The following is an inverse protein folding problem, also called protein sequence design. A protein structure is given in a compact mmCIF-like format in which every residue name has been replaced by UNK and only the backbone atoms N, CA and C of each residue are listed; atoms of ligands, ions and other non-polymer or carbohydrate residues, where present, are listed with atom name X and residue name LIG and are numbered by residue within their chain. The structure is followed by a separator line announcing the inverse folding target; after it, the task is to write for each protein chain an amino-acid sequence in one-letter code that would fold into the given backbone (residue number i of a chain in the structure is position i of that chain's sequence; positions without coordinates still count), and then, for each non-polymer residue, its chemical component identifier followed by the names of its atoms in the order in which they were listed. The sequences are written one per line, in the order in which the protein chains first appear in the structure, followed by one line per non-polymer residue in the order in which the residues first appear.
data_IF_923137297437
#
_entry.id   IF_923137297437
#
_cell.length_a   1.000
_cell.length_b   1.000
_cell.length_c   1.000
_cell.angle_alpha   90.00
_cell.angle_beta   90.00
_cell.angle_gamma   90.00
#
_symmetry.space_group_name_H-M   'P 1'
#
loop_
_entity.id
_entity.type
_entity.pdbx_description
1 polymer ?
#
# COMPACT_ATOMS: atom_id res chain seq x y z
N UNK A 1 -19.23 40.66 -0.09
CA UNK A 1 -19.86 39.62 -0.82
C UNK A 1 -19.52 38.45 -0.15
N UNK A 2 -20.42 38.13 0.35
CA UNK A 2 -20.21 36.58 1.21
C UNK A 2 -20.85 35.50 0.43
N UNK A 3 -20.32 34.76 -0.20
CA UNK A 3 -20.70 33.37 -0.96
C UNK A 3 -20.70 31.97 -0.41
N UNK A 4 -22.10 32.35 0.43
CA UNK A 4 -22.68 30.65 1.04
C UNK A 4 -22.62 29.41 0.27
N UNK A 5 -21.23 28.55 0.27
CA UNK A 5 -21.42 27.83 -0.57
C UNK A 5 -22.70 26.94 0.15
N UNK A 6 -23.10 26.42 -0.28
CA UNK A 6 -24.95 25.45 0.05
C UNK A 6 -24.27 24.18 0.25
N UNK A 7 -24.92 23.63 2.04
CA UNK A 7 -24.78 22.32 2.36
C UNK A 7 -25.10 21.20 1.56
N UNK A 8 -25.81 21.54 -0.35
CA UNK A 8 -26.19 20.45 -0.99
C UNK A 8 -25.70 20.11 -2.82
N UNK A 9 -24.58 21.14 -2.34
CA UNK A 9 -23.81 20.33 -3.96
C UNK A 9 -23.59 18.93 -4.37
N UNK A 10 -24.24 18.87 -5.25
CA UNK A 10 -23.57 17.54 -5.73
C UNK A 10 -23.16 17.52 -6.82
N UNK A 11 -21.98 16.99 -7.38
CA UNK A 11 -21.36 16.88 -9.52
C UNK A 11 -21.94 15.41 -9.03
N UNK A 12 -22.62 15.34 -10.36
CA UNK A 12 -22.69 14.17 -11.34
C UNK A 12 -21.34 13.69 -12.28
N UNK A 13 -20.32 12.18 -12.12
CA UNK A 13 -19.64 12.20 -12.82
C UNK A 13 -20.38 11.32 -13.82
N UNK A 14 -20.20 10.85 -15.19
CA UNK A 14 -20.86 10.11 -15.56
C UNK A 14 -19.14 9.27 -16.21
N UNK A 15 -18.65 8.45 -15.64
CA UNK A 15 -17.84 7.05 -16.15
C UNK A 15 -18.24 5.84 -16.94
N UNK A 16 -17.92 5.48 -17.91
CA UNK A 16 -18.48 3.99 -18.34
C UNK A 16 -19.89 3.46 -18.25
N UNK A 17 -20.92 5.00 -18.48
CA UNK A 17 -21.81 4.82 -18.23
C UNK A 17 -22.38 4.91 -16.98
N UNK A 18 -21.96 4.82 -16.32
CA UNK A 18 -22.16 4.92 -15.17
C UNK A 18 -21.90 6.30 -14.16
N UNK A 19 -23.49 6.63 -13.24
CA UNK A 19 -23.44 8.16 -12.61
C UNK A 19 -22.89 7.98 -11.54
N UNK A 20 -22.06 8.63 -11.32
CA UNK A 20 -21.05 8.86 -9.54
C UNK A 20 -21.58 10.11 -9.12
N UNK A 21 -22.59 10.03 -7.95
CA UNK A 21 -22.72 11.20 -7.39
C UNK A 21 -21.77 11.78 -6.18
N UNK A 22 -20.99 12.82 -6.61
CA UNK A 22 -20.24 13.09 -5.72
C UNK A 22 -21.00 14.33 -4.70
N UNK A 23 -20.98 14.02 -3.56
CA UNK A 23 -22.05 14.62 -2.40
C UNK A 23 -20.57 15.63 -1.56
N UNK A 24 -21.07 16.99 -1.34
CA UNK A 24 -20.66 17.58 -0.43
C UNK A 24 -19.15 17.65 -0.88
N UNK A 25 -18.49 18.32 -2.10
CA UNK A 25 -17.42 18.29 -2.58
C UNK A 25 -16.66 19.48 -2.05
N UNK A 26 -16.96 20.56 -0.95
CA UNK A 26 -16.35 21.25 -0.52
C UNK A 26 -16.00 20.81 1.01
N UNK A 27 -16.46 19.65 1.53
CA UNK A 27 -15.91 19.17 2.48
C UNK A 27 -14.66 18.71 2.55
N UNK A 28 -13.93 20.11 4.01
CA UNK A 28 -12.61 19.61 4.08
C UNK A 28 -12.18 17.52 4.64
N UNK A 29 -11.56 17.21 3.82
CA UNK A 29 -11.08 15.84 4.20
C UNK A 29 -9.74 16.14 5.13
N UNK A 30 -8.98 16.47 4.83
CA UNK A 30 -8.15 17.80 5.52
C UNK A 30 -8.00 19.55 5.65
N UNK A 31 -7.52 19.69 6.64
CA UNK A 31 -7.41 20.86 6.45
C UNK A 31 -7.56 22.09 5.54
N UNK A 32 -6.61 21.48 4.42
CA UNK A 32 -5.85 22.29 3.33
C UNK A 32 -6.89 21.42 2.49
N UNK A 33 -7.28 20.27 2.02
CA UNK A 33 -7.95 19.61 1.07
C UNK A 33 -8.92 19.65 1.20
N UNK A 34 -10.27 19.78 -0.11
CA UNK A 34 -11.37 19.35 -0.26
C UNK A 34 -11.57 17.53 -0.38
N UNK A 35 -12.72 17.19 -0.42
CA UNK A 35 -13.60 16.28 -0.95
C UNK A 35 -12.61 16.45 -2.80
N UNK A 36 -13.44 17.31 -3.13
CA UNK A 36 -12.92 17.36 -4.30
C UNK A 36 -11.44 17.15 -5.10
N UNK A 37 -10.78 17.74 -4.19
CA UNK A 37 -9.86 17.64 -4.54
C UNK A 37 -8.75 16.22 -4.34
N UNK A 38 -9.32 15.63 -3.60
CA UNK A 38 -8.98 14.07 -2.78
C UNK A 38 -9.60 13.04 -4.31
N UNK A 39 -10.52 13.25 -4.58
CA UNK A 39 -11.77 12.79 -5.68
C UNK A 39 -10.59 12.65 -7.17
N UNK A 40 -10.08 14.29 -7.35
CA UNK A 40 -9.61 14.40 -8.78
C UNK A 40 -8.05 14.11 -7.69
N UNK A 41 -7.13 13.91 -7.31
CA UNK A 41 -6.12 12.78 -6.64
C UNK A 41 -6.58 11.55 -7.37
N UNK A 42 -7.40 10.60 -6.85
CA UNK A 42 -7.60 9.43 -7.22
C UNK A 42 -8.36 9.44 -8.79
N UNK A 43 -8.86 10.13 -9.40
CA UNK A 43 -9.06 9.94 -11.29
C UNK A 43 -7.39 9.85 -11.55
N UNK A 44 -6.55 10.83 -11.34
CA UNK A 44 -5.18 11.09 -11.70
C UNK A 44 -4.34 10.01 -11.53
N UNK A 45 -4.62 9.43 -10.21
CA UNK A 45 -3.99 8.47 -10.18
C UNK A 45 -4.29 6.65 -10.63
N UNK A 46 -5.73 6.76 -10.69
CA UNK A 46 -6.38 5.21 -10.56
C UNK A 46 -5.71 4.78 -12.18
N UNK A 47 -5.09 4.56 -13.40
CA UNK A 47 -4.21 4.18 -13.80
C UNK A 47 -2.95 3.35 -13.74
N UNK A 48 -2.38 4.05 -12.34
CA UNK A 48 -1.04 2.83 -11.47
C UNK A 48 -2.04 2.61 -10.64
N UNK A 49 -3.06 3.08 -9.56
CA UNK A 49 -3.77 2.46 -8.61
C UNK A 49 -4.60 1.26 -8.84
N UNK A 50 -5.48 1.20 -9.91
CA UNK A 50 -6.23 0.24 -9.92
C UNK A 50 -5.62 -0.84 -10.21
N UNK A 51 -3.96 -1.64 -10.97
CA UNK A 51 -3.74 -2.47 -11.12
C UNK A 51 -3.53 -3.09 -10.14
N UNK A 52 -3.41 -2.49 -8.71
CA UNK A 52 -2.75 -3.04 -7.36
C UNK A 52 -4.03 -3.69 -6.88
N UNK A 53 -5.33 -2.69 -6.69
CA UNK A 53 -6.65 -3.26 -6.49
C UNK A 53 -7.70 -4.53 -7.13
N UNK A 54 -7.18 -4.51 -8.08
CA UNK A 54 -7.67 -4.90 -8.96
C UNK A 54 -8.04 -6.59 -8.66
N UNK A 55 -8.70 -7.42 -8.50
CA UNK A 55 -9.09 -8.97 -7.89
C UNK A 55 -8.82 -9.46 -6.56
N UNK A 56 -8.82 -8.17 -5.87
CA UNK A 56 -8.66 -8.10 -4.20
C UNK A 56 -9.39 -8.03 -3.24
N UNK A 57 -9.56 -8.61 -2.29
CA UNK A 57 -10.57 -7.98 -1.24
C UNK A 57 -10.46 -6.60 -0.31
N UNK A 58 -10.85 -5.84 -0.32
CA UNK A 58 -10.23 -4.48 0.01
C UNK A 58 -11.35 -4.65 1.39
N UNK A 59 -10.01 -4.08 2.13
CA UNK A 59 -10.44 -2.90 3.54
C UNK A 59 -9.94 -1.71 2.87
N UNK A 60 -10.90 -0.35 3.57
CA UNK A 60 -10.99 0.50 3.39
C UNK A 60 -10.72 1.28 4.73
N UNK A 61 -9.97 2.40 4.88
CA UNK A 61 -10.40 3.03 6.23
C UNK A 61 -10.68 4.30 5.73
N UNK A 62 -12.14 4.44 6.15
CA UNK A 62 -12.58 5.82 5.96
C UNK A 62 -12.81 6.93 6.87
N UNK A 63 -12.63 8.08 5.90
CA UNK A 63 -12.53 9.38 7.51
C UNK A 63 -13.57 10.56 6.51
N UNK A 64 -15.22 9.68 7.09
CA UNK A 64 -16.65 10.25 6.49
C UNK A 64 -16.18 11.61 6.76
N UNK A 65 -15.87 12.47 7.98
CA UNK A 65 -15.96 13.96 8.45
C UNK A 65 -14.24 14.26 8.70
N UNK A 66 -13.59 13.67 8.09
CA UNK A 66 -12.14 14.21 7.62
C UNK A 66 -11.18 13.55 8.80
N UNK A 67 -9.44 13.49 8.20
CA UNK A 67 -8.70 12.97 9.24
C UNK A 67 -8.37 13.58 10.56
N UNK A 68 -9.08 14.44 11.20
CA UNK A 68 -9.02 14.77 12.10
C UNK A 68 -10.14 14.64 13.45
N UNK A 69 -10.85 13.84 12.62
CA UNK A 69 -12.05 13.15 13.49
C UNK A 69 -11.96 11.20 13.47
N UNK A 70 -12.70 10.49 13.96
CA UNK A 70 -12.70 9.15 14.21
C UNK A 70 -12.46 8.40 12.72
N UNK A 71 -11.58 7.78 13.14
CA UNK A 71 -11.74 6.64 11.27
C UNK A 71 -12.57 5.58 11.61
N UNK A 72 -12.63 4.83 10.06
CA UNK A 72 -13.95 3.97 10.33
C UNK A 72 -13.44 2.57 9.74
N UNK A 73 -12.73 1.64 9.91
CA UNK A 73 -12.20 0.34 9.31
C UNK A 73 -13.62 -0.57 8.46
N UNK A 74 -13.36 -0.53 7.38
CA UNK A 74 -14.99 -1.29 6.43
C UNK A 74 -13.68 -2.65 5.56
N UNK A 75 -14.75 -3.92 6.16
CA UNK A 75 -14.44 -4.97 5.34
C UNK A 75 -15.69 -5.22 4.40
N UNK A 76 -17.04 -4.91 5.20
CA UNK A 76 -18.61 -5.29 4.85
C UNK A 76 -18.41 -3.91 3.82
N UNK A 77 -19.12 -4.74 2.26
CA UNK A 77 -20.03 -3.23 1.25
C UNK A 77 -21.21 -2.90 2.32
N UNK A 78 -21.43 -1.93 2.29
CA UNK A 78 -22.59 -1.31 3.00
C UNK A 78 -23.77 -1.74 2.31
N UNK A 79 -25.08 -1.48 3.08
CA UNK A 79 -25.83 -2.32 2.16
C UNK A 79 -27.20 -1.05 0.68
N UNK A 80 -26.25 0.14 1.02
CA UNK A 80 -26.54 1.56 0.11
C UNK A 80 -24.84 1.24 -1.03
N UNK A 81 -24.29 0.03 -1.10
CA UNK A 81 -23.86 -0.23 -2.25
C UNK A 81 -24.06 -0.36 -4.00
N UNK A 82 -23.99 0.65 -5.15
CA UNK A 82 -24.51 0.52 -6.36
C UNK A 82 -24.67 -0.51 -6.72
N UNK A 83 -25.20 -1.01 -7.59
CA UNK A 83 -25.10 -2.61 -8.65
C UNK A 83 -23.70 -2.07 -9.63
N UNK A 84 -23.47 -1.02 -9.72
CA UNK A 84 -22.20 -1.05 -10.59
C UNK A 84 -20.91 -1.40 -10.01
N UNK A 85 -20.82 -1.64 -8.34
CA UNK A 85 -19.56 -1.86 -7.52
C UNK A 85 -19.82 -3.28 -7.39
N UNK A 86 -18.89 -3.89 -7.81
CA UNK A 86 -18.67 -5.41 -7.95
C UNK A 86 -18.30 -6.03 -6.07
N UNK A 87 -18.61 -7.02 -5.53
CA UNK A 87 -18.76 -7.13 -4.59
C UNK A 87 -18.37 -9.20 -4.58
N UNK A 88 -17.87 -9.24 -3.24
CA UNK A 88 -17.35 -10.97 -3.34
C UNK A 88 -17.70 -11.31 -1.62
N UNK A 89 -18.40 -12.20 -1.17
CA UNK A 89 -18.35 -13.16 -0.08
C UNK A 89 -17.39 -13.82 0.20
N UNK A 90 -16.65 -13.51 1.33
CA UNK A 90 -15.33 -14.03 2.23
C UNK A 90 -16.00 -14.08 2.87
N UNK A 91 -15.88 -15.01 4.07
CA UNK A 91 -15.93 -15.31 5.66
C UNK A 91 -16.83 -14.25 6.05
N UNK A 92 -18.15 -14.68 5.50
CA UNK A 92 -19.65 -13.80 5.82
C UNK A 92 -19.15 -12.48 5.68
N UNK A 93 -18.38 -11.74 4.84
CA UNK A 93 -18.53 -10.47 4.39
C UNK A 93 -18.57 -10.95 2.90
N UNK A 94 -19.41 -9.78 2.48
CA UNK A 94 -19.35 -8.90 1.60
C UNK A 94 -18.06 -7.95 0.98
N UNK A 95 -16.58 -8.00 0.60
CA UNK A 95 -15.26 -7.24 0.16
C UNK A 95 -15.98 -6.43 -0.73
N UNK A 96 -15.31 -5.47 -1.08
CA UNK A 96 -15.85 -4.93 -2.37
C UNK A 96 -14.44 -5.07 -3.06
N UNK A 97 -15.06 -5.30 -4.32
CA UNK A 97 -13.80 -5.13 -5.79
C UNK A 97 -13.54 -4.06 -6.22
N UNK A 98 -12.32 -2.91 -5.99
CA UNK A 98 -11.92 -1.86 -6.74
C UNK A 98 -11.47 -1.77 -7.68
N UNK A 99 -12.15 -2.62 -8.64
CA UNK A 99 -11.28 -2.79 -10.46
C UNK A 99 -11.41 -1.65 -11.21
N UNK A 100 -12.60 -0.90 -10.78
CA UNK A 100 -12.31 0.53 -11.58
C UNK A 100 -12.67 1.50 -11.27
N UNK A 101 -12.67 2.96 -12.34
CA UNK A 101 -12.25 4.33 -11.77
C UNK A 101 -14.04 4.58 -10.46
N UNK A 102 -15.08 4.03 -11.51
CA UNK A 102 -16.62 4.37 -10.77
C UNK A 102 -17.07 3.84 -9.80
N UNK A 103 -15.75 2.46 -9.16
CA UNK A 103 -15.58 1.87 -7.68
C UNK A 103 -14.95 2.51 -6.82
N UNK A 104 -13.64 3.26 -7.08
CA UNK A 104 -12.90 3.69 -7.10
C UNK A 104 -13.27 5.16 -6.24
N UNK A 105 -13.64 6.24 -7.30
CA UNK A 105 -14.34 7.70 -6.74
C UNK A 105 -15.62 7.17 -5.88
N UNK A 106 -16.35 6.45 -5.86
CA UNK A 106 -17.82 5.93 -5.48
C UNK A 106 -17.48 5.38 -3.82
N UNK A 107 -16.05 4.96 -3.60
CA UNK A 107 -15.62 5.06 -2.62
C UNK A 107 -14.78 6.22 -1.83
N UNK A 108 -13.63 6.83 -2.41
CA UNK A 108 -13.39 8.06 -2.37
C UNK A 108 -14.14 9.42 -1.51
N UNK A 109 -15.42 9.43 -2.61
CA UNK A 109 -16.32 10.03 -2.39
C UNK A 109 -17.23 10.16 -0.65
N UNK A 110 -17.33 8.69 -0.50
CA UNK A 110 -17.48 7.88 1.06
C UNK A 110 -16.25 8.36 2.06
N UNK A 111 -15.62 8.86 1.47
CA UNK A 111 -14.38 8.96 2.86
C UNK A 111 -13.26 7.77 2.76
N UNK A 112 -13.42 6.93 1.91
CA UNK A 112 -11.92 5.94 1.85
C UNK A 112 -10.89 6.93 1.51
N UNK A 113 -10.36 6.94 2.46
CA UNK A 113 -8.62 7.58 2.33
C UNK A 113 -7.32 6.51 2.33
N UNK A 114 -7.55 5.40 2.74
CA UNK A 114 -7.21 4.24 2.66
C UNK A 114 -6.95 3.38 2.39
N UNK A 115 -6.88 2.21 0.93
CA UNK A 115 -6.84 1.07 0.61
C UNK A 115 -5.63 0.08 0.86
N UNK A 116 -6.21 -0.51 1.22
CA UNK A 116 -5.47 -2.14 1.97
C UNK A 116 -5.30 -3.20 1.53
N UNK A 117 -4.72 -4.23 0.78
CA UNK A 117 -4.86 -5.05 0.12
C UNK A 117 -4.73 -5.95 0.69
N UNK A 118 -4.84 -7.08 0.67
CA UNK A 118 -4.35 -8.81 1.11
C UNK A 118 -3.39 -9.30 -0.52
N UNK A 119 -2.48 -9.95 0.36
CA UNK A 119 -1.08 -10.22 -0.51
C UNK A 119 -1.98 -11.26 -1.52
N UNK A 120 -2.99 -11.86 -1.97
CA UNK A 120 -3.43 -12.42 -2.96
C UNK A 120 -4.55 -11.66 -3.88
N UNK A 121 -5.13 -12.80 -4.85
CA UNK A 121 -6.38 -12.31 -5.21
C UNK A 121 -7.08 -13.56 -4.80
N UNK A 122 -8.53 -12.64 -4.53
CA UNK A 122 -9.49 -13.45 -4.33
C UNK A 122 -10.15 -14.72 -4.69
N UNK A 123 -9.33 -15.13 -6.01
CA UNK A 123 -9.49 -16.90 -6.64
C UNK A 123 -8.06 -17.21 -6.68
N UNK A 124 -7.48 -16.77 -5.35
CA UNK A 124 -5.81 -17.46 -5.82
C UNK A 124 -5.72 -17.99 -4.23
N UNK A 125 -4.64 -18.80 -3.91
CA UNK A 125 -4.70 -19.90 -2.84
C UNK A 125 -3.29 -19.35 -2.31
N UNK A 126 -2.31 -18.70 -2.82
CA UNK A 126 -1.08 -18.31 -2.58
C UNK A 126 -0.84 -16.84 -2.89
N UNK A 127 -0.27 -15.75 -2.21
CA UNK A 127 0.45 -14.40 -2.37
C UNK A 127 1.12 -14.32 -3.91
N UNK A 128 0.83 -13.19 -4.27
CA UNK A 128 1.25 -12.55 -5.67
C UNK A 128 2.44 -11.65 -5.57
N UNK A 129 3.19 -11.44 -3.79
CA UNK A 129 3.86 -10.67 -3.70
C UNK A 129 4.52 -10.76 -2.57
N UNK A 130 6.02 -11.19 -2.27
CA UNK A 130 6.54 -11.31 -0.97
C UNK A 130 6.76 -9.51 -0.91
N UNK A 131 6.45 -9.29 0.63
CA UNK A 131 6.48 -8.10 0.95
C UNK A 131 7.31 -7.71 2.59
N UNK A 132 8.49 -6.85 2.54
CA UNK A 132 9.06 -6.71 4.10
C UNK A 132 8.90 -5.57 4.06
N UNK A 133 8.03 -5.47 5.42
CA UNK A 133 7.54 -4.13 6.10
C UNK A 133 8.52 -3.52 6.84
N UNK A 134 9.25 -2.30 6.96
CA UNK A 134 10.51 -1.93 6.94
C UNK A 134 9.68 -0.70 8.17
N UNK A 135 9.19 -1.16 9.66
CA UNK A 135 8.66 -0.43 10.77
C UNK A 135 9.96 0.35 11.35
N UNK A 136 10.26 1.48 11.12
CA UNK A 136 10.98 2.04 12.49
C UNK A 136 10.04 2.64 13.57
N UNK A 137 11.21 3.26 14.60
CA UNK A 137 10.25 3.74 15.82
C UNK A 137 9.28 4.80 15.47
N UNK A 138 10.21 5.65 15.42
CA UNK A 138 9.18 7.06 14.60
C UNK A 138 9.77 7.34 13.60
N UNK A 139 9.20 8.49 12.70
CA UNK A 139 9.21 9.14 11.41
C UNK A 139 11.05 10.01 11.46
N UNK A 140 11.19 10.44 12.50
CA UNK A 140 12.90 10.79 13.06
C UNK A 140 13.55 9.52 12.86
N UNK A 141 13.39 8.36 13.17
CA UNK A 141 14.24 7.01 12.78
C UNK A 141 13.93 6.44 11.09
N UNK A 142 13.39 6.86 10.61
CA UNK A 142 13.30 6.97 9.22
C UNK A 142 14.62 6.05 8.62
N UNK A 143 15.91 6.73 8.71
CA UNK A 143 17.13 6.58 8.53
C UNK A 143 17.48 4.80 8.48
N UNK A 144 16.96 3.99 9.31
CA UNK A 144 16.89 2.66 9.68
C UNK A 144 16.21 1.93 8.95
N UNK A 145 14.63 2.14 7.86
CA UNK A 145 14.22 1.99 6.94
C UNK A 145 14.81 2.07 6.13
N UNK A 146 15.83 2.69 5.33
CA UNK A 146 16.58 3.28 4.29
C UNK A 146 17.68 2.00 4.30
N UNK A 147 18.34 2.11 5.27
CA UNK A 147 19.51 1.14 5.68
C UNK A 147 19.27 -0.43 5.55
N UNK A 148 17.94 -0.33 6.01
CA UNK A 148 17.27 -2.14 5.88
C UNK A 148 16.91 -2.25 4.73
N UNK A 149 16.31 -1.11 4.09
CA UNK A 149 16.00 -1.86 2.55
C UNK A 149 17.10 -1.52 1.68
N UNK A 150 18.08 -0.76 2.05
CA UNK A 150 19.56 -0.85 1.19
C UNK A 150 20.38 -2.38 1.48
N UNK A 151 20.36 -3.12 2.46
CA UNK A 151 21.32 -4.01 2.82
C UNK A 151 20.22 -5.11 2.49
N UNK A 152 18.31 -5.14 1.93
CA UNK A 152 17.69 -6.15 1.77
C UNK A 152 17.80 -6.15 0.00
N UNK A 153 18.18 -5.07 -0.01
CA UNK A 153 17.91 -4.93 -2.03
C UNK A 153 19.63 -5.37 -2.62
N UNK A 154 20.82 -5.05 -1.69
CA UNK A 154 22.14 -5.92 -2.34
C UNK A 154 22.11 -7.68 -2.10
N UNK A 155 21.16 -7.96 -0.74
CA UNK A 155 20.83 -9.41 -0.90
C UNK A 155 20.14 -9.88 -1.78
N UNK A 156 19.60 -9.39 -2.75
CA UNK A 156 17.93 -9.16 -3.06
C UNK A 156 18.96 -9.63 -4.68
N UNK A 157 19.73 -8.17 -5.02
CA UNK A 157 20.55 -8.49 -6.16
C UNK A 157 21.65 -8.99 -6.45
N UNK A 158 22.32 -9.68 -5.28
CA UNK A 158 23.30 -11.26 -5.76
C UNK A 158 22.36 -12.53 -5.61
N UNK A 159 20.68 -12.40 -5.19
CA UNK A 159 20.65 -13.68 -5.56
C UNK A 159 19.50 -13.56 -7.20
N UNK A 160 19.88 -12.48 -7.55
CA UNK A 160 19.12 -12.37 -8.83
C UNK A 160 17.34 -12.19 -9.07
N UNK A 161 16.99 -11.64 -7.85
CA UNK A 161 15.47 -11.17 -7.23
C UNK A 161 15.24 -9.89 -7.56
N UNK A 162 14.45 -9.51 -8.61
CA UNK A 162 14.19 -8.32 -8.86
C UNK A 162 12.68 -8.10 -7.78
N UNK A 163 13.06 -6.77 -6.91
CA UNK A 163 12.05 -6.26 -6.24
C UNK A 163 11.69 -4.84 -6.45
N UNK A 164 11.06 -4.14 -5.91
CA UNK A 164 10.59 -2.98 -5.82
C UNK A 164 10.21 -2.23 -4.79
N UNK A 165 9.98 -1.04 -4.46
CA UNK A 165 9.95 -0.11 -3.26
C UNK A 165 9.39 0.73 -3.14
N UNK A 166 8.62 1.20 -2.01
CA UNK A 166 7.99 2.40 -2.01
C UNK A 166 7.88 2.90 -0.28
N UNK A 167 7.99 4.26 -0.59
CA UNK A 167 7.23 4.60 0.74
C UNK A 167 6.10 4.27 1.49
N UNK A 168 5.96 3.69 2.75
CA UNK A 168 4.51 3.11 3.81
C UNK A 168 3.33 4.58 3.63
N UNK A 169 3.80 5.87 3.12
CA UNK A 169 3.08 7.18 3.46
C UNK A 169 3.25 7.23 5.28
N UNK A 170 3.66 6.51 6.00
CA UNK A 170 3.71 6.62 7.47
C UNK A 170 5.37 7.19 7.74
N UNK A 171 5.21 6.12 8.42
CA UNK A 171 7.09 6.27 8.93
C UNK A 171 7.81 5.66 8.77
N UNK A 172 7.64 4.55 7.63
CA UNK A 172 8.35 3.29 6.77
C UNK A 172 8.52 3.14 5.56
N UNK A 173 9.40 2.26 5.29
CA UNK A 173 9.51 1.55 3.88
C UNK A 173 9.14 0.21 3.38
N UNK A 174 8.38 -0.20 2.33
CA UNK A 174 8.06 -1.56 1.75
C UNK A 174 8.79 -1.97 0.40
N UNK A 175 9.10 -3.21 1.09
CA UNK A 175 9.99 -3.68 -0.74
C UNK A 175 9.12 -4.31 -0.83
N UNK A 176 8.83 -5.06 -1.87
CA UNK A 176 7.83 -5.59 -2.83
C UNK A 176 8.35 -7.05 -3.50
N UNK A 177 8.10 -8.32 -3.72
CA UNK A 177 9.09 -9.04 -4.52
C UNK A 177 7.42 -9.65 -5.61
N UNK A 178 7.50 -9.09 -6.34
CA UNK A 178 6.24 -9.94 -7.56
C UNK A 178 6.26 -11.43 -7.63
N UNK A 179 5.51 -12.07 -7.87
CA UNK A 179 5.41 -13.36 -7.47
C UNK A 179 4.40 -14.16 -8.79
N UNK A 180 4.57 -14.92 -9.65
CA UNK A 180 3.77 -15.86 -10.29
C UNK A 180 2.35 -16.28 -9.54
N UNK A 181 0.74 -16.01 -10.28
CA UNK A 181 -0.18 -16.88 -9.26
C UNK A 181 0.29 -18.41 -9.31
N UNK A 182 -0.01 -18.57 -7.81
CA UNK A 182 0.23 -19.82 -7.02
C UNK A 182 1.61 -20.46 -7.34
N UNK A 183 2.35 -19.37 -7.05
CA UNK A 183 3.58 -20.11 -6.99
C UNK A 183 4.26 -20.34 -5.80
N UNK A 184 3.34 -19.95 -4.19
CA UNK A 184 4.40 -19.83 -3.74
C UNK A 184 2.78 -20.19 -2.58
N UNK A 185 3.23 -20.91 -1.25
CA UNK A 185 2.25 -20.96 0.05
C UNK A 185 3.25 -19.60 0.56
N UNK A 186 2.26 -19.29 1.46
CA UNK A 186 2.34 -18.45 2.78
C UNK A 186 3.59 -18.94 3.92
N UNK A 187 3.47 -20.43 4.28
CA UNK A 187 4.74 -20.74 4.58
C UNK A 187 6.25 -20.81 4.07
N UNK A 188 6.02 -21.29 2.24
CA UNK A 188 7.00 -21.28 1.97
C UNK A 188 7.79 -19.89 2.04
N UNK A 189 6.67 -18.94 1.12
CA UNK A 189 7.58 -17.03 1.17
C UNK A 189 8.02 -17.05 2.91
N UNK A 190 7.13 -17.62 4.04
CA UNK A 190 7.87 -17.18 5.48
C UNK A 190 9.23 -18.31 5.89
N UNK A 191 9.71 -18.82 4.85
CA UNK A 191 10.89 -18.70 4.93
C UNK A 191 11.85 -18.07 4.85
N UNK A 192 11.56 -17.45 3.60
CA UNK A 192 12.64 -16.07 3.02
C UNK A 192 12.34 -15.56 3.59
N UNK A 193 11.31 -15.13 4.03
CA UNK A 193 11.55 -13.69 4.88
C UNK A 193 12.09 -13.72 6.28
N UNK A 194 11.85 -14.96 6.61
CA UNK A 194 12.68 -15.18 8.54
C UNK A 194 13.95 -15.21 7.95
N UNK A 195 14.34 -15.94 6.84
CA UNK A 195 15.91 -15.80 6.07
C UNK A 195 16.27 -14.16 6.23
N UNK A 196 15.66 -13.34 5.49
CA UNK A 196 16.43 -12.00 5.06
C UNK A 196 15.99 -11.63 6.86
N UNK A 197 15.46 -11.17 7.70
CA UNK A 197 15.16 -11.19 8.79
C UNK A 197 16.38 -11.20 9.62
N UNK A 198 16.77 -12.57 9.82
CA UNK A 198 17.57 -12.94 10.31
C UNK A 198 19.08 -12.32 10.09
N UNK A 199 19.17 -12.41 8.87
CA UNK A 199 20.36 -12.08 8.19
C UNK A 199 20.66 -10.55 8.19
N UNK A 200 19.38 -9.55 8.74
CA UNK A 200 19.31 -8.42 9.30
C UNK A 200 20.00 -8.21 10.26
N UNK A 201 19.57 -8.78 11.35
CA UNK A 201 19.79 -8.58 12.66
C UNK A 201 20.81 -9.40 12.76
N UNK A 202 21.64 -10.55 12.20
CA UNK A 202 23.01 -10.89 12.36
C UNK A 202 23.93 -9.91 11.58
N UNK A 203 23.77 -9.19 10.89
CA UNK A 203 25.07 -8.07 9.72
C UNK A 203 24.58 -6.47 10.81
N UNK A 204 23.78 -6.29 11.33
CA UNK A 204 23.84 -5.17 12.19
C UNK A 204 22.47 -5.36 13.41
N UNK A 205 23.00 -5.48 14.10
CA UNK A 205 22.05 -6.08 15.75
C UNK A 205 21.81 -4.82 16.56
N UNK A 206 22.53 -3.82 16.02
CA UNK A 206 22.15 -2.65 16.92
C UNK A 206 21.21 -1.96 16.41
N UNK A 207 20.76 -1.90 14.87
CA UNK A 207 19.93 -1.22 14.34
C UNK A 207 18.27 -2.10 13.72
N UNK A 208 18.89 -3.63 13.80
CA UNK A 208 17.84 -4.32 13.47
C UNK A 208 16.92 -5.33 14.30
N UNK A 209 15.66 -5.62 14.44
CA UNK A 209 15.15 -6.67 15.42
C UNK A 209 14.15 -7.29 15.21
N UNK A 210 14.02 -8.51 15.90
CA UNK A 210 12.96 -9.32 15.13
C UNK A 210 11.89 -9.54 16.95
N UNK A 211 12.39 -8.75 17.71
CA UNK A 211 11.45 -8.68 19.21
C UNK A 211 10.05 -7.75 19.16
N UNK A 212 9.03 -8.71 18.87
CA UNK A 212 7.84 -8.39 19.19
C UNK A 212 7.31 -7.40 20.27
N UNK A 213 7.88 -7.05 21.42
CA UNK A 213 7.25 -6.36 22.22
C UNK A 213 8.20 -5.12 21.60
N UNK A 214 7.09 -4.18 21.56
CA UNK A 214 7.84 -2.85 21.31
C UNK A 214 8.61 -2.08 22.35
N UNK A 215 8.60 -2.06 23.85
CA UNK A 215 9.37 -1.92 24.83
C UNK A 215 10.53 -2.22 25.01
N UNK A 216 11.08 -3.64 23.95
CA UNK A 216 12.18 -4.76 24.41
C UNK A 216 12.96 -4.16 22.92
N UNK A 217 12.10 -3.80 22.09
CA UNK A 217 12.79 -3.15 20.79
C UNK A 217 14.44 -2.57 20.85
N UNK A 218 14.22 -1.46 21.89
CA UNK A 218 15.52 -0.30 22.11
C UNK A 218 15.33 0.40 20.95
N UNK A 219 14.71 0.95 20.15
CA UNK A 219 14.69 2.14 19.11
C UNK A 219 15.61 1.64 17.98
N UNK A 220 15.34 0.10 18.31
CA UNK A 220 15.62 -0.70 16.86
C UNK A 220 14.51 -0.61 16.20
N UNK A 221 14.35 -0.63 14.65
CA UNK A 221 13.99 -0.80 13.61
C UNK A 221 13.82 -2.61 13.78
N UNK A 222 12.26 -2.61 13.71
CA UNK A 222 11.34 -3.76 13.92
C UNK A 222 11.14 -4.50 12.38
N UNK A 223 11.92 -5.54 12.13
CA UNK A 223 11.32 -6.40 10.86
C UNK A 223 10.79 -7.49 11.25
N UNK A 224 9.51 -6.83 10.68
CA UNK A 224 7.95 -7.51 10.34
C UNK A 224 8.10 -8.84 9.81
N UNK A 225 8.64 -10.09 9.63
CA UNK A 225 8.16 -10.92 9.02
C UNK A 225 6.82 -11.76 9.07
N UNK A 226 6.02 -11.18 9.64
CA UNK A 226 4.62 -11.47 10.36
C UNK A 226 3.74 -11.37 9.37
N UNK A 227 3.68 -9.60 8.98
CA UNK A 227 3.00 -8.98 8.74
C UNK A 227 2.55 -9.63 7.12
N UNK A 228 3.26 -10.41 6.33
CA UNK A 228 3.17 -11.24 5.39
C UNK A 228 2.85 -12.30 5.74
N UNK A 229 1.60 -12.67 5.58
CA UNK A 229 0.46 -13.99 5.76
C UNK A 229 -0.90 -13.51 5.73
N UNK A 230 -1.65 -14.91 5.43
CA UNK A 230 -2.96 -14.72 4.78
C UNK A 230 -4.06 -13.89 5.66
N UNK A 231 -4.45 -13.29 5.25
CA UNK A 231 -5.81 -12.37 5.78
C UNK A 231 -5.25 -11.06 6.12
N UNK A 232 -4.20 -11.09 6.49
CA UNK A 232 -3.32 -9.85 6.59
C UNK A 232 -3.01 -8.54 5.41
N UNK A 233 -2.90 -7.16 5.56
CA UNK A 233 -3.66 -6.60 4.11
C UNK A 233 -2.31 -5.22 4.45
N UNK A 234 -1.76 -4.98 3.39
CA UNK A 234 -0.49 -3.43 3.13
C UNK A 234 -1.19 -2.78 2.57
N UNK A 235 -1.10 -1.03 2.89
CA UNK A 235 -1.26 -0.53 1.67
C UNK A 235 -1.28 -0.12 0.35
N UNK A 236 -2.04 -0.20 -0.33
CA UNK A 236 -1.54 -0.08 -1.39
C UNK A 236 -0.95 0.95 -2.02
N UNK A 237 0.22 0.32 -3.10
CA UNK A 237 0.63 1.75 -3.86
C UNK A 237 -0.30 3.01 -4.31
N UNK A 238 0.32 4.24 -4.41
CA UNK A 238 -0.29 5.18 -4.40
C UNK A 238 -1.74 4.99 -3.68
N UNK A 239 -1.99 4.95 -2.66
CA UNK A 239 -3.05 5.12 -1.95
C UNK A 239 -2.41 6.17 -0.67
N UNK A 240 -3.15 6.99 -0.24
CA UNK A 240 -3.04 8.17 0.77
C UNK A 240 -3.44 7.29 2.33
N UNK A 241 -2.94 8.22 3.03
CA UNK A 241 -2.83 7.85 4.51
C UNK A 241 -3.19 8.77 5.38
N UNK A 242 -4.00 8.45 6.15
CA UNK A 242 -5.56 9.53 7.01
C UNK A 242 -4.47 10.54 8.16
N UNK A 243 -3.20 10.87 7.54
CA UNK A 243 -2.39 11.36 8.66
C UNK A 243 -2.72 12.72 8.09
N UNK A 244 -2.03 13.91 8.98
CA UNK A 244 -2.83 15.21 8.61
C UNK A 244 -1.92 15.89 7.52
N UNK A 245 -0.77 15.02 7.31
CA UNK A 245 0.03 15.73 5.61
C UNK A 245 -0.38 14.93 4.58
N UNK A 246 -1.69 14.14 4.41
CA UNK A 246 -2.19 13.69 3.40
C UNK A 246 -1.11 12.56 2.29
N UNK A 247 0.11 11.98 3.03
CA UNK A 247 1.09 11.43 2.92
C UNK A 247 0.61 10.27 1.79
N UNK A 248 1.39 10.07 0.88
CA UNK A 248 0.94 9.01 -0.24
C UNK A 248 2.20 7.46 -0.07
N UNK A 249 1.44 6.08 0.21
CA UNK A 249 2.29 5.18 -0.22
C UNK A 249 3.25 5.51 -1.39
N UNK A 250 4.10 5.45 -2.12
CA UNK A 250 4.79 5.94 -3.31
C UNK A 250 5.65 4.93 -3.24
N UNK A 251 5.69 4.43 -4.90
CA UNK A 251 6.40 3.65 -5.09
C UNK A 251 7.74 4.66 -6.09
N UNK A 252 8.83 4.37 -5.77
CA UNK A 252 10.36 4.69 -5.59
C UNK A 252 11.06 4.12 -6.64
N UNK A 253 12.14 4.89 -7.38
CA UNK A 253 13.06 4.06 -7.95
C UNK A 253 14.39 3.70 -7.05
N UNK A 254 14.81 2.70 -7.23
CA UNK A 254 15.88 2.19 -6.20
C UNK A 254 16.96 3.60 -5.82
N UNK A 255 17.32 3.93 -6.84
CA UNK A 255 18.22 5.31 -7.06
C UNK A 255 18.08 6.38 -6.31
N UNK A 256 16.34 6.41 -6.25
CA UNK A 256 15.82 7.65 -5.21
C UNK A 256 16.00 7.35 -3.50
N UNK A 257 16.18 5.90 -3.55
CA UNK A 257 16.51 5.64 -1.85
C UNK A 257 17.68 5.69 -1.25
N UNK A 258 18.49 7.02 -1.32
CA UNK A 258 19.51 7.76 -0.31
C UNK A 258 19.14 7.98 0.93
N UNK A 259 20.19 7.95 1.78
CA UNK A 259 20.75 8.48 3.60
C UNK A 259 19.48 9.91 3.38
N UNK A 260 19.16 10.47 2.41
CA UNK A 260 18.45 11.89 2.33
C UNK A 260 17.45 11.89 1.94
N UNK A 261 16.39 10.52 1.43
CA UNK A 261 15.17 10.68 1.27
C UNK A 261 14.69 10.76 2.44
N UNK A 262 13.27 11.65 2.14
CA UNK A 262 12.43 12.10 3.20
C UNK A 262 11.23 11.94 2.70
N UNK A 263 10.04 10.89 4.01
CA UNK A 263 9.52 10.09 3.56
C UNK A 263 7.88 11.43 3.84
N UNK A 264 8.46 12.58 4.03
CA UNK A 264 7.33 13.69 4.34
C UNK A 264 6.91 14.32 2.79
N UNK A 265 7.82 14.32 1.66
CA UNK A 265 7.96 15.10 0.57
C UNK A 265 6.85 14.49 -0.37
N UNK A 266 5.96 12.71 -0.15
CA UNK A 266 5.55 12.07 -0.49
C UNK A 266 3.89 12.66 -0.55
N UNK A 267 3.51 14.12 -0.57
CA UNK A 267 1.95 14.34 -0.51
C UNK A 267 1.76 14.10 -1.83
N UNK A 268 -0.19 14.15 -1.66
CA UNK A 268 -0.52 13.70 -2.75
C UNK A 268 -0.27 14.83 -4.19
N UNK A 269 -0.25 16.57 -3.90
CA UNK A 269 0.66 17.69 -4.78
C UNK A 269 2.11 17.29 -5.50
N UNK A 270 2.88 16.45 -4.95
CA UNK A 270 4.20 15.92 -5.40
C UNK A 270 4.25 14.74 -6.24
N UNK A 271 2.87 13.61 -5.66
CA UNK A 271 2.75 12.77 -6.57
C UNK A 271 2.15 12.70 -7.72
N UNK A 272 1.41 13.76 -7.64
CA UNK A 272 0.88 14.11 -9.34
C UNK A 272 2.04 14.47 -10.04
N UNK A 273 2.69 15.51 -9.08
CA UNK A 273 3.65 16.17 -10.28
C UNK A 273 4.81 15.67 -10.51
N UNK A 274 5.32 14.26 -9.82
CA UNK A 274 5.98 12.88 -10.38
C UNK A 274 5.31 12.25 -11.56
N UNK A 275 3.89 12.34 -11.53
CA UNK A 275 3.42 11.67 -12.49
C UNK A 275 3.04 12.09 -13.98
N UNK A 276 3.21 13.53 -13.71
CA UNK A 276 2.91 14.70 -15.19
C UNK A 276 4.87 14.40 -15.90
N UNK A 277 5.75 14.83 -14.41
CA UNK A 277 6.71 14.93 -15.11
C UNK A 277 7.82 13.38 -15.30
N UNK A 278 6.65 12.50 -15.37
CA UNK A 278 7.41 11.26 -16.05
C UNK A 278 8.50 10.15 -14.58
N UNK A 279 8.80 11.38 -13.73
CA UNK A 279 9.22 10.83 -12.34
C UNK A 279 9.06 9.62 -11.61
N UNK A 280 7.74 9.29 -12.02
CA UNK A 280 6.93 8.05 -11.20
C UNK A 280 7.59 6.82 -11.36
N UNK A 281 7.36 5.58 -10.83
CA UNK A 281 8.20 4.74 -11.38
C UNK A 281 6.82 3.77 -12.37
N UNK A 282 7.85 3.39 -13.20
CA UNK A 282 7.08 2.63 -14.34
C UNK A 282 7.55 1.21 -14.12
N UNK A 283 6.70 0.25 -13.72
CA UNK A 283 6.64 -1.21 -13.47
C UNK A 283 6.29 -1.86 -14.37
N UNK A 284 6.65 -3.10 -14.72
CA UNK A 284 6.55 -4.19 -15.93
C UNK A 284 5.94 -5.29 -14.24
N UNK A 285 4.98 -5.38 -13.65
CA UNK A 285 5.35 -6.24 -12.82
C UNK A 285 4.90 -7.62 -13.31
N UNK A 286 4.65 -8.01 -14.19
CA UNK A 286 4.51 -9.01 -15.19
C UNK A 286 5.89 -9.71 -15.19
N UNK A 287 7.58 -8.75 -16.15
CA UNK A 287 8.27 -9.02 -16.50
C UNK A 287 9.66 -9.27 -15.29
N UNK A 288 8.66 -8.71 -14.08
CA UNK A 288 9.60 -9.20 -12.63
C UNK A 288 9.10 -10.39 -12.18
N UNK A 289 7.88 -10.60 -12.07
CA UNK A 289 7.14 -11.97 -12.01
C UNK A 289 7.61 -13.25 -12.40
N UNK A 290 7.90 -13.09 -13.88
CA UNK A 290 8.93 -13.85 -14.78
C UNK A 290 10.56 -13.84 -14.29
N UNK A 291 11.06 -12.77 -13.94
CA UNK A 291 12.59 -13.22 -13.61
C UNK A 291 11.93 -13.18 -12.07
N UNK A 292 11.08 -13.53 -11.28
CA UNK A 292 11.42 -14.19 -9.68
C UNK A 292 11.16 -16.04 -9.93
N UNK A 293 10.89 -16.12 -10.92
CA UNK A 293 10.85 -17.50 -11.25
C UNK A 293 11.79 -18.64 -10.66
N UNK A 294 12.87 -17.91 -10.69
CA UNK A 294 14.20 -18.79 -9.09
C UNK A 294 13.53 -18.94 -8.33
N UNK A 295 13.06 -18.41 -7.54
CA UNK A 295 12.62 -17.85 -6.23
C UNK A 295 12.24 -19.45 -5.43
N UNK A 296 11.65 -20.39 -6.10
CA UNK A 296 11.62 -21.62 -5.56
C UNK A 296 13.05 -22.37 -5.03
N UNK A 297 13.72 -22.70 -6.06
CA UNK A 297 15.15 -23.33 -5.84
C UNK A 297 15.68 -23.10 -4.67
N UNK A 298 15.93 -21.37 -4.58
CA UNK A 298 16.72 -20.71 -3.20
C UNK A 298 15.60 -20.87 -2.14
N UNK A 299 14.57 -21.19 -2.13
CA UNK A 299 13.83 -21.62 -0.88
C UNK A 299 13.77 -23.01 0.07
N UNK A 300 14.09 -23.44 -1.25
CA UNK A 300 14.28 -25.36 -1.19
C UNK A 300 15.94 -24.99 -0.27
N UNK A 301 16.61 -24.57 -1.19
CA UNK A 301 17.79 -24.50 -0.58
C UNK A 301 17.87 -24.13 0.69
N UNK A 302 17.09 -23.14 1.32
CA UNK A 302 17.09 -22.28 2.46
C UNK A 302 16.77 -24.02 3.41
N UNK A 303 15.54 -24.26 3.03
CA UNK A 303 15.16 -25.54 3.97
C UNK A 303 15.83 -26.41 4.40
N UNK A 304 16.30 -26.59 3.07
CA UNK A 304 17.66 -28.00 3.52
C UNK A 304 18.53 -27.28 4.57
N UNK A 305 19.00 -26.31 4.54
CA UNK A 305 20.40 -25.96 5.32
C UNK A 305 20.04 -25.51 7.27
N UNK A 306 18.50 -25.70 7.29
CA UNK A 306 17.95 -25.11 8.16
C UNK A 306 17.07 -26.41 9.24
#
# INVERSE_FOLDING_TARGET
MHMGASKNERIKLTINDQEVAITNPMKKLWPSITKSEYINYLITVSPLLLPYLRKRLLTVIRYPNGVQNEAFFQKNSPEYTPDFVETKMDDGKNYILCSNLETLIWLGNQGAIEYHIPFQQFDENGPREIVFDLDPPSRDHFLLAIEAALIIKEILEKLNIVSYIKTSGNKGMQILIPLLSNSFTYEETKVFTAFIASYLVNKEPKWFTIERLKKNRKERLYVDFIQHAEGKTIIAPYSVRGNEDALVSTPLQWSEVTRQLNPSTFTMGEVINRIKGENHLKLNLKEMEIKNKGLHQLIKNINNLT
#
